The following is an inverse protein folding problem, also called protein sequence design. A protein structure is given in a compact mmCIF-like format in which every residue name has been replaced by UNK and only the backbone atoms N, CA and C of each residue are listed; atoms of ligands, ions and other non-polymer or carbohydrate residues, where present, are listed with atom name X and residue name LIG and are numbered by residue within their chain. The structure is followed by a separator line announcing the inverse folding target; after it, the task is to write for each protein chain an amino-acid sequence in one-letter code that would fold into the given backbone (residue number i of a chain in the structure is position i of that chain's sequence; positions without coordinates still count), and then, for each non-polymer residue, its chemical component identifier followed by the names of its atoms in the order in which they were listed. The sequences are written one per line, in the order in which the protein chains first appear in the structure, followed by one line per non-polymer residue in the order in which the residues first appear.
data_IF_671498376020
#
_entry.id   IF_671498376020
#
_cell.length_a   1.000
_cell.length_b   1.000
_cell.length_c   1.000
_cell.angle_alpha   90.00
_cell.angle_beta   90.00
_cell.angle_gamma   90.00
#
_symmetry.space_group_name_H-M   'P 1'
#
loop_
_entity.id
_entity.type
_entity.pdbx_description
1 polymer ?
#
# COMPACT_ATOMS: atom_id res chain seq x y z
N UNK A 1 -13.68 6.51 -44.95
CA UNK A 1 -13.50 6.72 -43.59
C UNK A 1 -12.86 6.78 -42.38
N UNK A 2 -11.85 7.02 -42.95
CA UNK A 2 -10.50 7.19 -41.90
C UNK A 2 -10.44 8.82 -41.75
N UNK A 3 -10.64 9.32 -42.78
CA UNK A 3 -10.95 11.02 -42.93
C UNK A 3 -12.09 11.50 -41.45
N UNK A 4 -13.22 10.96 -41.60
CA UNK A 4 -14.36 11.27 -40.45
C UNK A 4 -14.04 11.27 -38.99
N UNK A 5 -12.97 10.14 -39.06
CA UNK A 5 -12.69 10.08 -37.28
C UNK A 5 -11.60 10.60 -37.39
N UNK A 6 -10.74 11.29 -38.35
CA UNK A 6 -10.04 12.83 -37.73
C UNK A 6 -10.50 13.80 -37.62
N UNK A 7 -11.19 13.63 -38.45
CA UNK A 7 -12.41 14.89 -37.80
C UNK A 7 -13.24 14.77 -36.88
N UNK A 8 -14.05 14.26 -36.21
CA UNK A 8 -14.51 13.98 -35.56
C UNK A 8 -13.61 13.68 -33.82
N UNK A 9 -12.49 13.14 -33.93
CA UNK A 9 -11.40 13.49 -32.82
C UNK A 9 -11.00 15.06 -32.89
N UNK A 10 -11.26 15.88 -33.68
CA UNK A 10 -10.34 16.97 -33.72
C UNK A 10 -11.91 18.12 -33.18
N UNK A 11 -12.80 17.89 -33.76
CA UNK A 11 -14.32 18.51 -32.89
C UNK A 11 -14.42 18.34 -31.75
N UNK A 12 -14.55 17.36 -31.07
CA UNK A 12 -14.36 16.52 -29.46
C UNK A 12 -12.94 17.61 -28.86
N UNK A 13 -11.89 18.14 -29.72
CA UNK A 13 -11.02 18.65 -29.06
C UNK A 13 -11.68 20.41 -28.96
N UNK A 14 -12.51 20.88 -30.21
CA UNK A 14 -12.87 22.03 -30.20
C UNK A 14 -14.06 22.79 -29.47
N UNK A 15 -14.71 21.61 -28.78
CA UNK A 15 -16.04 22.04 -27.92
C UNK A 15 -15.28 21.83 -25.95
N UNK A 16 -13.99 22.48 -25.72
CA UNK A 16 -13.75 22.40 -24.28
C UNK A 16 -15.02 22.98 -23.52
N UNK A 17 -15.60 22.03 -23.00
CA UNK A 17 -16.68 22.53 -22.06
C UNK A 17 -16.02 23.75 -20.42
N UNK A 18 -16.80 24.34 -20.47
CA UNK A 18 -16.40 25.48 -19.36
C UNK A 18 -16.01 24.85 -17.74
N UNK A 19 -15.28 25.20 -17.30
CA UNK A 19 -14.62 24.67 -15.80
C UNK A 19 -15.88 24.53 -15.13
N UNK A 20 -15.73 23.87 -14.10
CA UNK A 20 -17.07 23.96 -13.36
C UNK A 20 -16.51 24.72 -12.44
N UNK A 21 -17.91 25.77 -11.60
CA UNK A 21 -17.71 26.96 -10.50
C UNK A 21 -17.39 25.85 -9.24
N UNK A 22 -16.27 26.46 -8.61
CA UNK A 22 -16.17 26.04 -7.11
C UNK A 22 -17.09 25.80 -6.39
N UNK A 23 -17.20 24.66 -5.71
CA UNK A 23 -18.45 24.63 -4.55
C UNK A 23 -18.26 25.47 -3.36
N UNK A 24 -19.23 25.68 -3.02
CA UNK A 24 -19.26 26.19 -1.44
C UNK A 24 -19.76 25.20 -0.47
N UNK A 25 -18.69 25.56 0.88
CA UNK A 25 -18.81 24.64 1.66
C UNK A 25 -18.82 25.61 3.22
N UNK A 26 -19.42 25.06 4.15
CA UNK A 26 -19.79 25.63 5.21
C UNK A 26 -18.64 26.18 6.26
N UNK A 27 -18.45 27.18 6.75
CA UNK A 27 -17.38 27.38 7.54
C UNK A 27 -17.66 27.32 8.87
N UNK A 28 -18.43 27.23 9.09
CA UNK A 28 -19.61 26.95 10.68
C UNK A 28 -20.17 25.63 10.40
N UNK A 29 -21.09 25.61 12.17
CA UNK A 29 -21.66 23.83 12.15
C UNK A 29 -21.39 22.69 11.82
N UNK A 30 -19.71 22.86 12.08
CA UNK A 30 -19.18 21.49 12.11
C UNK A 30 -18.64 21.28 14.04
N UNK A 31 -18.39 20.13 13.85
CA UNK A 31 -18.03 19.72 15.65
C UNK A 31 -16.81 19.96 15.73
N UNK A 32 -17.00 20.76 16.86
CA UNK A 32 -14.95 21.20 17.43
C UNK A 32 -14.50 19.76 18.21
N UNK A 33 -13.35 19.47 17.99
CA UNK A 33 -12.93 18.12 18.85
C UNK A 33 -12.28 18.89 20.00
N UNK A 34 -12.26 18.39 21.08
CA UNK A 34 -11.69 18.84 22.08
C UNK A 34 -10.17 18.65 22.42
N UNK A 35 -9.75 19.90 22.65
CA UNK A 35 -8.18 20.30 22.98
C UNK A 35 -7.46 18.69 23.48
N UNK A 36 -8.63 17.89 24.71
CA UNK A 36 -7.76 17.46 24.76
C UNK A 36 -7.20 15.99 24.38
N UNK A 37 -7.58 15.68 23.25
CA UNK A 37 -7.60 15.09 22.22
C UNK A 37 -6.56 14.99 21.13
N UNK A 38 -5.90 14.26 20.81
CA UNK A 38 -4.99 14.29 19.74
C UNK A 38 -5.68 13.99 18.73
N UNK A 39 -6.24 14.56 17.62
CA UNK A 39 -6.87 14.35 16.51
C UNK A 39 -5.51 14.33 15.21
N UNK A 40 -5.74 12.80 14.53
CA UNK A 40 -4.57 12.60 13.32
C UNK A 40 -3.29 13.16 13.32
N UNK A 41 -3.09 14.09 12.58
CA UNK A 41 -1.51 13.95 12.21
C UNK A 41 -1.09 14.89 13.59
N UNK A 42 -1.77 15.66 14.49
CA UNK A 42 -1.60 15.99 15.10
C UNK A 42 -1.00 15.53 16.66
N UNK A 43 -0.55 13.75 16.34
CA UNK A 43 0.14 12.43 17.33
C UNK A 43 1.50 12.82 16.60
N UNK A 44 1.82 13.37 15.43
CA UNK A 44 3.42 13.31 14.79
C UNK A 44 3.93 14.24 15.80
N UNK A 45 5.28 14.30 15.61
CA UNK A 45 5.95 15.78 15.57
C UNK A 45 6.29 16.32 14.48
N UNK A 46 6.36 15.23 13.53
CA UNK A 46 6.36 16.80 12.10
C UNK A 46 5.32 17.45 11.97
N UNK A 47 4.29 17.48 13.33
CA UNK A 47 3.09 18.49 13.10
C UNK A 47 3.33 19.26 13.99
N UNK A 48 3.60 18.83 14.76
CA UNK A 48 4.23 19.90 16.01
C UNK A 48 5.37 20.87 15.36
N UNK A 49 6.53 20.65 14.89
CA UNK A 49 7.03 20.94 13.83
C UNK A 49 6.60 21.96 12.58
N UNK A 50 5.41 22.07 12.48
CA UNK A 50 4.58 22.81 11.53
C UNK A 50 5.32 22.09 10.16
N UNK A 51 5.59 21.05 10.02
CA UNK A 51 5.96 20.52 8.49
C UNK A 51 4.82 20.10 7.64
N UNK A 52 3.62 20.25 7.88
CA UNK A 52 2.08 19.99 7.60
C UNK A 52 1.36 20.79 6.48
N UNK A 53 1.05 20.68 5.60
CA UNK A 53 0.46 21.98 4.74
C UNK A 53 -1.13 22.10 5.09
N UNK A 54 -1.49 23.00 5.78
CA UNK A 54 -2.75 23.36 5.84
C UNK A 54 -3.67 23.18 5.00
N UNK A 55 -4.36 22.05 4.48
CA UNK A 55 -5.10 21.83 3.64
C UNK A 55 -6.63 22.38 4.02
N UNK A 56 -7.59 23.25 3.52
CA UNK A 56 -8.55 23.45 3.81
C UNK A 56 -9.72 22.79 2.54
N UNK A 57 -10.52 22.59 3.24
CA UNK A 57 -11.87 21.88 2.84
C UNK A 57 -12.71 23.01 1.53
N UNK A 58 -12.44 22.84 0.31
CA UNK A 58 -12.88 24.53 -0.69
C UNK A 58 -12.09 24.89 -1.05
N UNK A 59 -10.70 24.60 -0.64
CA UNK A 59 -9.46 25.84 -1.75
C UNK A 59 -9.10 24.94 -2.54
N UNK A 60 -8.43 25.85 -4.06
CA UNK A 60 -8.23 25.26 -5.02
C UNK A 60 -6.97 25.53 -5.57
N UNK A 61 -6.34 24.32 -5.75
CA UNK A 61 -5.02 23.94 -6.10
C UNK A 61 -4.53 24.05 -7.43
N UNK A 62 -3.62 24.40 -7.73
CA UNK A 62 -3.04 24.13 -9.17
C UNK A 62 -4.19 25.30 -10.20
N UNK A 63 -4.83 26.01 -9.59
CA UNK A 63 -6.34 26.52 -10.68
C UNK A 63 -7.02 25.71 -11.29
N UNK A 64 -7.00 24.12 -10.94
CA UNK A 64 -8.19 23.15 -11.26
C UNK A 64 -8.59 22.24 -10.01
N UNK A 65 -7.87 21.84 -8.86
CA UNK A 65 -8.17 21.07 -8.20
C UNK A 65 -8.69 21.66 -7.12
N UNK A 66 -10.03 21.64 -6.45
CA UNK A 66 -10.97 22.07 -5.45
C UNK A 66 -10.79 20.79 -4.59
N UNK A 67 -10.38 20.66 -3.61
CA UNK A 67 -10.68 20.23 -1.87
C UNK A 67 -11.71 19.93 -1.64
N UNK A 68 -11.91 18.85 -1.83
CA UNK A 68 -13.59 18.08 -1.05
C UNK A 68 -13.88 17.22 0.36
N UNK A 69 -12.71 17.07 0.99
CA UNK A 69 -12.64 16.17 1.83
C UNK A 69 -11.56 15.57 2.37
N UNK A 70 -11.23 15.20 3.85
CA UNK A 70 -9.82 14.53 3.99
C UNK A 70 -9.96 12.88 3.90
N UNK A 71 -9.65 12.32 3.58
CA UNK A 71 -9.32 10.54 3.01
C UNK A 71 -8.59 10.11 3.99
N UNK A 72 -7.34 10.66 4.61
CA UNK A 72 -6.52 9.74 5.27
C UNK A 72 -5.33 10.79 5.59
N UNK A 73 -4.45 10.29 6.60
CA UNK A 73 -2.90 10.56 6.82
C UNK A 73 -1.76 9.70 7.57
N UNK A 74 -0.80 10.05 7.08
CA UNK A 74 0.15 9.75 8.27
C UNK A 74 1.50 10.51 8.13
N UNK A 75 2.36 10.00 8.54
CA UNK A 75 3.65 10.87 9.05
C UNK A 75 3.98 11.70 8.12
N UNK A 76 4.21 11.12 6.72
CA UNK A 76 4.98 11.88 5.69
C UNK A 76 3.79 12.79 4.85
N UNK A 77 2.56 12.96 4.93
CA UNK A 77 1.34 13.16 3.88
C UNK A 77 -0.19 13.01 4.44
N UNK A 78 -0.61 13.83 3.64
CA UNK A 78 -2.23 14.09 3.95
C UNK A 78 -2.45 13.85 2.72
N UNK A 79 -3.87 12.90 2.68
CA UNK A 79 -4.59 12.47 1.62
C UNK A 79 -5.94 13.49 1.41
N UNK A 80 -6.21 13.55 0.18
CA UNK A 80 -7.69 14.62 0.11
C UNK A 80 -8.65 14.20 -1.11
N UNK A 81 -10.18 13.84 -1.28
CA UNK A 81 -10.50 14.08 -2.11
C UNK A 81 -10.67 15.35 -2.68
N UNK A 82 -10.63 15.54 -4.12
CA UNK A 82 -10.36 16.64 -4.67
C UNK A 82 -11.49 16.09 -6.39
N UNK A 83 -12.06 17.37 -6.26
CA UNK A 83 -13.07 17.50 -7.77
C UNK A 83 -11.66 18.28 -8.90
N UNK A 84 -11.58 17.76 -10.31
CA UNK A 84 -10.61 18.78 -10.94
C UNK A 84 -11.88 19.56 -11.61
N UNK A 85 -11.97 20.52 -12.04
CA UNK A 85 -12.40 21.59 -12.34
C UNK A 85 -13.18 21.79 -14.17
N UNK A 86 -11.62 21.23 -14.73
CA UNK A 86 -11.42 20.57 -15.92
C UNK A 86 -12.23 19.72 -16.51
N UNK A 87 -11.98 18.30 -15.98
CA UNK A 87 -12.34 17.31 -16.60
C UNK A 87 -13.45 16.79 -16.07
N UNK A 88 -13.77 17.49 -15.07
CA UNK A 88 -14.96 16.61 -13.94
C UNK A 88 -15.06 15.43 -13.72
N UNK A 89 -14.07 14.48 -13.46
CA UNK A 89 -13.30 13.75 -12.75
C UNK A 89 -12.62 14.05 -10.99
N UNK A 90 -12.90 13.26 -10.30
CA UNK A 90 -12.57 13.11 -9.07
C UNK A 90 -10.92 12.48 -8.84
N UNK A 91 -10.16 13.22 -8.03
CA UNK A 91 -8.78 13.00 -7.75
C UNK A 91 -8.26 12.55 -6.32
N UNK A 92 -7.79 11.97 -5.76
CA UNK A 92 -6.70 12.22 -4.96
C UNK A 92 -5.76 12.99 -4.70
N UNK A 93 -5.13 13.64 -4.00
CA UNK A 93 -4.39 15.05 -3.60
C UNK A 93 -3.73 14.28 -2.63
N UNK A 94 -2.57 13.71 -2.44
CA UNK A 94 -1.39 13.25 -1.36
C UNK A 94 -0.54 14.70 -1.71
N UNK A 95 -0.60 15.26 -0.12
CA UNK A 95 0.13 16.74 0.08
C UNK A 95 1.31 16.15 1.07
N UNK A 96 2.68 15.76 0.69
CA UNK A 96 3.76 15.76 1.19
C UNK A 96 4.45 16.89 2.50
N UNK A 97 4.61 16.48 3.56
CA UNK A 97 5.24 17.30 4.47
C UNK A 97 6.29 17.92 3.97
N UNK A 98 6.69 19.45 4.40
CA UNK A 98 8.00 20.10 3.66
C UNK A 98 9.24 19.67 3.30
N UNK A 99 9.45 18.64 3.99
CA UNK A 99 10.86 18.58 4.39
C UNK A 99 10.85 16.85 3.73
N UNK A 100 9.57 16.37 2.87
CA UNK A 100 9.98 14.58 2.56
C UNK A 100 10.04 14.90 0.53
N UNK A 101 11.22 14.56 0.77
CA UNK A 101 12.16 14.02 -0.48
C UNK A 101 10.95 12.75 -1.36
N UNK A 102 9.80 13.45 -2.22
CA UNK A 102 8.88 12.49 -2.60
C UNK A 102 9.26 12.32 -4.61
N UNK A 103 10.41 12.89 -4.40
CA UNK A 103 11.24 13.11 -6.26
C UNK A 103 10.77 11.21 -6.27
N UNK A 104 11.58 10.02 -5.66
CA UNK A 104 11.57 8.82 -5.65
C UNK A 104 10.23 8.47 -5.93
N UNK A 105 9.16 8.52 -5.55
CA UNK A 105 8.10 8.40 -4.91
C UNK A 105 7.17 8.51 -7.06
N UNK A 106 7.93 9.77 -7.21
CA UNK A 106 7.20 10.44 -8.60
C UNK A 106 7.87 9.84 -9.56
N UNK A 107 8.71 9.69 -9.98
CA UNK A 107 9.36 8.53 -10.62
C UNK A 107 9.21 7.30 -10.74
N UNK A 108 8.85 6.59 -9.73
CA UNK A 108 8.35 5.00 -9.58
C UNK A 108 7.23 5.45 -10.37
N UNK A 109 5.78 6.01 -9.86
CA UNK A 109 4.65 6.48 -10.57
C UNK A 109 4.98 6.53 -12.38
N UNK A 110 6.06 7.30 -12.59
CA UNK A 110 6.66 7.66 -13.76
C UNK A 110 6.62 6.53 -14.47
N UNK A 111 7.72 5.86 -14.21
CA UNK A 111 7.76 4.47 -14.70
C UNK A 111 6.46 3.42 -14.81
N UNK A 112 5.78 3.30 -13.96
CA UNK A 112 4.91 2.34 -13.49
C UNK A 112 3.49 3.09 -14.46
N UNK A 113 3.23 4.25 -15.01
CA UNK A 113 2.45 4.70 -16.27
C UNK A 113 3.10 4.46 -17.58
N UNK A 114 4.44 4.49 -17.70
CA UNK A 114 5.48 4.38 -18.94
C UNK A 114 5.32 3.42 -19.07
N UNK A 115 5.37 2.03 -18.96
CA UNK A 115 6.25 0.47 -19.15
C UNK A 115 5.52 0.22 -20.03
N UNK A 116 4.45 -0.64 -19.75
CA UNK A 116 3.47 -1.75 -20.82
C UNK A 116 1.69 -1.53 -20.56
N UNK A 117 1.15 -0.87 -20.99
CA UNK A 117 -0.39 -0.83 -21.17
C UNK A 117 -1.19 -1.52 -21.30
N UNK A 118 -0.08 -2.87 -22.42
CA UNK A 118 -0.99 -3.85 -22.44
C UNK A 118 -0.88 -5.09 -21.78
N UNK A 119 -0.30 -5.32 -20.91
CA UNK A 119 0.20 -5.78 -19.68
C UNK A 119 -1.20 -6.54 -19.00
N UNK A 120 -1.65 -7.50 -18.71
CA UNK A 120 -3.10 -7.66 -17.45
C UNK A 120 -2.75 -6.91 -16.44
N UNK A 121 -1.84 -6.75 -15.48
CA UNK A 121 -1.50 -6.13 -14.54
C UNK A 121 -1.62 -4.46 -14.77
N UNK A 122 -1.09 -3.92 -16.10
CA UNK A 122 -1.13 -2.60 -15.71
C UNK A 122 -2.17 -1.66 -14.91
N UNK A 123 -3.64 -2.29 -15.49
CA UNK A 123 -4.32 -1.63 -14.48
C UNK A 123 -4.92 -1.71 -13.14
N UNK A 124 -4.29 -2.83 -13.06
CA UNK A 124 -4.08 -3.35 -11.19
C UNK A 124 -3.10 -2.92 -10.30
N UNK A 125 -2.42 -1.63 -10.84
CA UNK A 125 -1.44 -0.81 -9.99
C UNK A 125 -1.99 0.91 -10.35
N UNK A 126 -2.05 1.37 -8.84
CA UNK A 126 -2.47 3.07 -8.79
C UNK A 126 -1.49 3.77 -9.83
N UNK A 127 -1.85 4.65 -10.45
CA UNK A 127 -1.52 5.25 -11.46
C UNK A 127 -1.30 7.01 -10.55
N UNK A 128 -0.66 7.67 -10.98
CA UNK A 128 -0.24 9.23 -10.86
C UNK A 128 -0.96 9.80 -12.08
N UNK A 129 -1.45 11.36 -11.93
CA UNK A 129 -2.78 11.44 -12.84
C UNK A 129 -1.60 13.02 -12.91
N UNK A 130 -0.86 13.24 -12.02
CA UNK A 130 -0.51 14.38 -12.07
C UNK A 130 0.45 15.03 -10.99
N UNK A 131 1.32 15.89 -10.89
CA UNK A 131 1.99 16.26 -9.89
C UNK A 131 2.55 17.82 -9.77
N UNK A 132 2.28 18.72 -8.54
CA UNK A 132 2.31 19.93 -8.58
C UNK A 132 2.90 20.24 -7.47
N UNK A 133 3.25 21.65 -7.21
CA UNK A 133 3.87 22.06 -5.91
C UNK A 133 3.16 23.26 -5.28
N UNK A 134 2.54 23.39 -4.25
CA UNK A 134 2.74 24.11 -3.40
C UNK A 134 3.20 25.02 -2.49
N UNK A 135 3.46 26.47 -2.82
CA UNK A 135 3.79 27.47 -2.70
C UNK A 135 3.80 27.97 -1.51
N UNK A 136 4.16 28.20 -0.49
CA UNK A 136 3.98 28.94 1.07
C UNK A 136 5.28 29.46 1.47
N UNK A 137 5.21 30.46 2.45
CA UNK A 137 5.81 31.14 3.51
C UNK A 137 6.49 30.01 4.37
N UNK A 138 7.93 30.21 4.27
CA UNK A 138 8.59 28.76 5.17
C UNK A 138 9.09 27.76 4.21
N UNK A 139 8.49 27.97 3.14
CA UNK A 139 9.23 26.39 2.12
C UNK A 139 8.07 25.58 0.88
N UNK A 140 7.93 25.34 -0.15
CA UNK A 140 7.26 24.33 -0.66
C UNK A 140 7.12 23.06 -0.35
N UNK A 141 5.95 22.68 -0.95
CA UNK A 141 5.18 21.14 -0.37
C UNK A 141 5.17 20.33 -1.82
N UNK A 142 5.26 19.41 -2.03
CA UNK A 142 5.06 18.43 -3.13
C UNK A 142 3.50 18.14 -3.29
N UNK A 143 2.89 17.97 -4.08
CA UNK A 143 1.53 17.37 -4.01
C UNK A 143 1.37 16.12 -5.31
N UNK A 144 0.99 15.34 -4.89
CA UNK A 144 1.28 14.24 -6.15
C UNK A 144 -0.41 13.75 -6.07
N UNK A 145 -0.72 14.05 -7.62
CA UNK A 145 -2.23 13.45 -7.81
C UNK A 145 -2.35 12.13 -8.29
N UNK A 146 -3.03 11.67 -7.71
CA UNK A 146 -3.38 9.99 -7.84
C UNK A 146 -4.97 9.81 -8.02
N UNK A 147 -5.25 8.79 -9.35
CA UNK A 147 -6.92 8.13 -8.96
C UNK A 147 -7.13 7.35 -7.62
N UNK A 148 -8.37 8.12 -7.46
CA UNK A 148 -9.14 8.40 -6.23
C UNK A 148 -9.44 6.46 -5.90
N UNK A 149 -9.00 5.90 -5.29
CA UNK A 149 -9.67 4.17 -4.52
C UNK A 149 -10.49 4.71 -3.79
N UNK A 150 -11.61 3.12 -3.61
CA UNK A 150 -11.53 3.14 -2.00
C UNK A 150 -10.97 2.36 -1.34
N UNK A 151 -11.49 1.58 -0.23
CA UNK A 151 -11.14 1.36 0.77
C UNK A 151 -10.31 0.50 0.66
N UNK A 152 -8.77 0.19 1.63
CA UNK A 152 -7.95 -0.73 1.92
C UNK A 152 -8.32 -2.35 2.18
N UNK A 153 -8.06 -3.58 1.58
CA UNK A 153 -7.86 -4.98 2.22
C UNK A 153 -8.52 -5.04 3.55
N UNK A 154 -7.49 -4.30 4.76
CA UNK A 154 -7.87 -4.39 6.12
C UNK A 154 -9.06 -3.30 6.36
N UNK A 155 -8.86 -2.36 5.68
CA UNK A 155 -10.54 -1.77 6.16
C UNK A 155 -11.74 -2.58 5.83
N UNK A 156 -11.64 -3.42 5.09
CA UNK A 156 -12.73 -4.20 4.03
C UNK A 156 -12.71 -5.32 5.00
N UNK A 157 -11.72 -6.42 5.46
CA UNK A 157 -11.49 -6.93 6.80
C UNK A 157 -12.03 -6.27 8.08
N UNK A 158 -11.96 -5.36 8.41
CA UNK A 158 -12.56 -4.76 9.22
C UNK A 158 -13.75 -4.15 9.28
N UNK A 159 -14.75 -4.21 7.91
CA UNK A 159 -15.90 -4.14 7.91
C UNK A 159 -16.83 -5.60 7.69
N UNK A 160 -16.12 -6.26 7.88
CA UNK A 160 -16.48 -8.00 7.54
C UNK A 160 -16.61 -8.06 8.84
N UNK A 161 -17.80 -8.43 9.64
CA UNK A 161 -18.44 -8.76 11.21
C UNK A 161 -17.03 -10.70 11.31
N UNK A 162 -16.85 -11.05 10.46
CA UNK A 162 -16.30 -12.32 10.57
C UNK A 162 -14.25 -12.00 10.54
N UNK A 163 -13.60 -10.65 10.09
CA UNK A 163 -12.73 -9.66 10.07
C UNK A 163 -11.72 -10.97 8.83
N UNK A 164 -12.29 -11.68 7.93
CA UNK A 164 -11.70 -11.98 6.76
C UNK A 164 -12.58 -12.41 5.71
N UNK A 165 -11.82 -12.57 4.26
CA UNK A 165 -12.46 -12.64 2.80
C UNK A 165 -12.73 -13.59 3.09
N UNK A 166 -14.10 -14.40 2.15
CA UNK A 166 -14.51 -15.60 2.05
C UNK A 166 -13.49 -16.14 0.84
N UNK A 167 -12.86 -17.28 0.24
CA UNK A 167 -11.95 -17.90 0.18
C UNK A 167 -11.60 -17.33 -1.32
N UNK A 168 -12.92 -17.81 -2.52
CA UNK A 168 -13.41 -17.14 -3.60
C UNK A 168 -13.01 -15.69 -3.66
N UNK A 169 -13.08 -14.63 -2.86
CA UNK A 169 -12.80 -13.61 -3.01
C UNK A 169 -11.48 -13.39 -2.27
N UNK A 170 -10.98 -14.07 -2.11
CA UNK A 170 -9.53 -14.04 -1.39
C UNK A 170 -8.78 -14.59 -2.90
N UNK A 171 -9.19 -15.67 -3.19
CA UNK A 171 -8.34 -16.18 -4.54
C UNK A 171 -8.37 -15.36 -5.61
N UNK A 172 -9.17 -14.71 -6.08
CA UNK A 172 -10.14 -13.71 -7.33
C UNK A 172 -8.66 -12.34 -6.41
N UNK A 173 -9.13 -12.38 -5.22
CA UNK A 173 -8.16 -10.45 -5.32
C UNK A 173 -6.56 -11.02 -5.18
N UNK A 174 -5.95 -12.20 -4.70
CA UNK A 174 -4.61 -12.33 -4.92
C UNK A 174 -4.49 -12.85 -6.54
N UNK A 175 -4.89 -13.32 -7.29
CA UNK A 175 -4.71 -13.64 -8.66
C UNK A 175 -4.66 -11.69 -8.73
N UNK A 176 -4.92 -11.19 -8.62
CA UNK A 176 -5.65 -9.75 -9.72
C UNK A 176 -3.59 -8.78 -8.92
N UNK A 177 -3.49 -9.28 -6.96
CA UNK A 177 -2.59 -9.04 -6.54
C UNK A 177 -1.33 -9.55 -7.74
N UNK A 178 -0.94 -10.63 -7.82
CA UNK A 178 0.00 -11.65 -8.64
C UNK A 178 0.18 -10.84 -10.18
N UNK A 179 -1.16 -10.85 -10.67
CA UNK A 179 -1.30 -9.91 -11.84
C UNK A 179 -0.33 -8.11 -11.64
N UNK A 180 -0.49 -7.83 -10.81
CA UNK A 180 -0.04 -6.29 -10.21
C UNK A 180 1.11 -6.25 -10.41
N UNK A 181 1.90 -7.52 -9.26
CA UNK A 181 3.13 -7.62 -9.27
C UNK A 181 4.12 -8.12 -10.45
N UNK A 182 3.20 -8.83 -11.03
CA UNK A 182 4.06 -9.63 -12.84
C UNK A 182 4.40 -8.44 -12.95
N UNK A 183 3.48 -7.26 -13.57
CA UNK A 183 3.27 -6.22 -14.15
C UNK A 183 4.87 -5.47 -13.35
N UNK A 184 4.40 -5.26 -12.22
CA UNK A 184 5.37 -4.34 -11.66
C UNK A 184 7.05 -4.25 -11.78
N UNK A 185 7.17 -6.32 -11.62
CA UNK A 185 8.54 -6.94 -11.68
C UNK A 185 8.77 -7.11 -13.14
N UNK A 186 8.01 -7.45 -14.00
CA UNK A 186 8.39 -7.86 -15.59
C UNK A 186 8.91 -6.36 -16.00
N UNK A 187 7.87 -5.78 -16.11
CA UNK A 187 7.57 -4.38 -16.81
C UNK A 187 7.91 -3.01 -16.55
N UNK A 188 7.82 -3.04 -15.27
CA UNK A 188 8.45 -1.74 -14.32
C UNK A 188 9.86 -1.78 -13.71
N UNK A 189 10.22 -2.75 -13.61
CA UNK A 189 11.36 -2.94 -12.53
C UNK A 189 11.74 -2.37 -11.31
N UNK A 190 10.21 -2.78 -11.12
CA UNK A 190 10.78 -1.96 -9.59
C UNK A 190 10.07 -3.30 -8.43
N UNK A 191 10.48 -3.14 -7.22
CA UNK A 191 10.37 -3.92 -6.52
C UNK A 191 9.73 -3.14 -5.27
N UNK A 192 7.99 -3.23 -4.69
CA UNK A 192 7.23 -2.52 -3.66
C UNK A 192 7.81 -2.55 -2.22
N UNK A 193 8.39 -3.51 -1.55
CA UNK A 193 9.22 -3.60 -0.61
C UNK A 193 7.84 -3.73 0.64
N UNK A 194 7.10 -3.39 0.26
CA UNK A 194 5.56 -3.03 1.34
C UNK A 194 4.41 -3.64 1.57
N UNK A 195 4.40 -4.67 0.57
CA UNK A 195 2.73 -5.06 -0.27
C UNK A 195 2.30 -5.78 1.63
N UNK A 196 1.35 -5.10 1.88
CA UNK A 196 0.56 -5.62 3.03
C UNK A 196 -0.97 -4.81 2.40
N UNK A 197 -1.99 -5.21 3.39
CA UNK A 197 -3.51 -4.95 3.28
C UNK A 197 -3.70 -3.76 3.16
N UNK A 198 -3.07 -2.52 3.96
CA UNK A 198 -3.00 -1.27 3.90
C UNK A 198 -2.77 -0.87 2.75
N UNK A 199 -1.92 -1.10 1.99
CA UNK A 199 -1.56 -0.68 0.64
C UNK A 199 -2.31 -1.54 -0.55
N UNK A 200 -3.05 -2.79 -0.65
CA UNK A 200 -3.78 -3.13 -1.53
C UNK A 200 -5.58 -2.77 -1.52
N UNK A 201 -5.54 -1.80 -1.74
CA UNK A 201 -7.12 -1.11 -2.09
C UNK A 201 -8.33 -1.48 -3.22
N UNK A 202 -9.47 -1.20 -3.40
CA UNK A 202 -9.94 -1.38 -4.31
C UNK A 202 -10.38 -0.51 -5.11
N UNK A 203 -10.72 -0.39 -6.23
CA UNK A 203 -11.11 0.78 -7.58
C UNK A 203 -12.52 1.16 -7.09
N UNK A 204 -12.53 2.03 -7.58
CA UNK A 204 -13.91 3.14 -6.76
C UNK A 204 -14.83 3.20 -8.40
N UNK A 205 -15.46 1.73 -8.88
CA UNK A 205 -16.24 1.87 -9.73
C UNK A 205 -17.34 2.87 -10.17
N UNK A 206 -18.24 3.16 -8.97
CA UNK A 206 -19.37 3.95 -8.54
C UNK A 206 -19.03 5.29 -8.89
N UNK A 207 -18.72 6.26 -9.70
CA UNK A 207 -18.74 7.69 -9.32
C UNK A 207 -19.52 8.16 -8.50
N UNK A 208 -20.91 7.16 -8.25
CA UNK A 208 -21.95 8.35 -7.22
C UNK A 208 -21.23 8.16 -5.75
N UNK A 209 -20.56 7.18 -5.41
CA UNK A 209 -20.21 7.57 -3.78
C UNK A 209 -19.53 8.37 -3.77
N UNK A 210 -18.29 9.07 -4.39
CA UNK A 210 -17.71 10.42 -4.43
C UNK A 210 -19.16 12.10 -4.48
N UNK A 211 -19.80 10.85 -5.31
CA UNK A 211 -20.76 12.70 -5.15
C UNK A 211 -21.37 12.39 -4.01
N UNK A 212 -21.85 11.28 -3.33
CA UNK A 212 -22.94 10.94 -1.87
C UNK A 212 -21.81 11.33 -0.99
N UNK A 213 -19.92 11.17 -0.90
CA UNK A 213 -18.98 12.12 -0.09
C UNK A 213 -18.69 13.68 -0.20
N UNK A 214 -19.16 14.04 -0.67
CA UNK A 214 -19.22 15.58 -1.74
C UNK A 214 -20.44 16.15 -1.32
N UNK A 215 -21.21 15.54 -1.11
CA UNK A 215 -22.69 16.15 -0.67
C UNK A 215 -22.99 16.25 0.90
N UNK A 216 -22.28 14.93 1.41
CA UNK A 216 -22.21 14.51 2.84
C UNK A 216 -21.13 16.01 3.75
N UNK A 217 -20.30 15.85 3.28
CA UNK A 217 -19.60 16.76 3.47
C UNK A 217 -19.99 18.30 3.28
N UNK A 218 -20.91 18.71 2.33
CA UNK A 218 -21.71 20.11 2.48
C UNK A 218 -22.98 19.99 3.17
N UNK A 219 -23.29 19.15 3.43
CA UNK A 219 -24.21 18.97 4.32
C UNK A 219 -24.13 19.10 5.80
N UNK A 220 -23.18 17.98 5.86
CA UNK A 220 -22.77 17.32 7.38
C UNK A 220 -21.09 18.05 8.09
N UNK A 221 -20.62 18.95 7.41
CA UNK A 221 -19.42 19.45 7.51
C UNK A 221 -18.44 18.72 8.56
N UNK A 222 -17.42 17.96 8.01
CA UNK A 222 -16.55 16.77 8.89
C UNK A 222 -16.24 17.50 10.49
N UNK A 223 -16.16 16.63 11.52
CA UNK A 223 -15.51 17.47 12.91
C UNK A 223 -13.95 17.86 12.60
N UNK A 224 -13.49 18.80 13.55
CA UNK A 224 -12.26 19.20 13.19
C UNK A 224 -11.99 20.33 14.14
N UNK A 225 -10.50 20.52 14.50
CA UNK A 225 -9.84 21.46 15.11
C UNK A 225 -9.09 22.65 14.84
N UNK A 226 -8.61 23.48 15.44
CA UNK A 226 -7.38 24.11 15.01
C UNK A 226 -6.00 24.36 16.19
N UNK A 227 -4.93 23.69 15.68
CA UNK A 227 -4.28 23.75 16.11
C UNK A 227 -2.90 24.79 15.41
N UNK A 228 -2.35 25.95 16.32
CA UNK A 228 -1.37 26.70 15.77
C UNK A 228 -2.13 27.85 14.92
N UNK A 229 -3.19 27.61 14.62
CA UNK A 229 -4.20 28.48 13.43
C UNK A 229 -4.49 27.20 11.97
N UNK A 230 -3.60 26.50 12.25
CA UNK A 230 -3.80 25.74 11.09
C UNK A 230 -5.58 24.60 11.14
N UNK A 231 -6.22 24.39 10.63
CA UNK A 231 -6.85 23.44 10.35
C UNK A 231 -6.76 21.52 10.35
N UNK A 232 -7.70 20.76 11.89
CA UNK A 232 -7.04 19.47 11.62
C UNK A 232 -8.50 18.98 11.15
N UNK A 233 -8.79 18.13 9.75
CA UNK A 233 -10.16 17.69 9.71
C UNK A 233 -9.72 16.20 10.16
N UNK A 234 -11.19 15.78 10.84
CA UNK A 234 -11.07 14.19 10.90
C UNK A 234 -11.39 13.55 9.23
N UNK A 235 -10.63 12.37 9.36
CA UNK A 235 -10.28 12.06 7.89
C UNK A 235 -12.16 11.22 7.83
N UNK A 236 -12.72 11.20 6.23
CA UNK A 236 -14.16 10.76 5.88
C UNK A 236 -13.95 9.56 5.31
N UNK A 237 -14.66 8.40 5.83
CA UNK A 237 -14.51 6.98 4.92
C UNK A 237 -15.80 6.98 3.58
N UNK A 238 -14.95 6.42 2.98
CA UNK A 238 -16.21 6.33 1.45
C UNK A 238 -17.35 5.32 2.34
N UNK A 239 -18.67 5.97 1.30
CA UNK A 239 -19.95 4.29 1.39
C UNK A 239 -19.39 3.45 0.99
N UNK A 240 -20.23 2.31 1.05
CA UNK A 240 -20.46 1.41 0.37
C UNK A 240 -20.35 1.67 -1.07
N UNK A 241 -19.37 0.76 -2.07
CA UNK A 241 -20.13 1.01 -3.51
C UNK A 241 -21.60 0.27 -3.98
N UNK A 242 -21.77 0.22 -4.98
CA UNK A 242 -23.09 -1.15 -5.39
C UNK A 242 -22.18 -2.03 -6.05
N UNK A 243 -21.49 -1.82 -6.89
CA UNK A 243 -20.10 -2.80 -7.28
C UNK A 243 -18.94 -2.50 -7.26
N UNK A 244 -18.04 -3.72 -6.33
CA UNK A 244 -17.03 -4.16 -6.56
C UNK A 244 -15.98 -3.49 -7.61
N UNK A 245 -15.09 -2.90 -7.30
CA UNK A 245 -14.22 -2.90 -8.34
C UNK A 245 -12.95 -4.08 -8.01
N UNK A 246 -12.31 -3.83 -8.99
CA UNK A 246 -10.88 -4.74 -8.97
C UNK A 246 -9.65 -4.20 -8.32
N UNK A 247 -8.69 -5.56 -7.56
CA UNK A 247 -7.94 -4.63 -6.58
C UNK A 247 -6.70 -4.04 -7.34
N UNK A 248 -6.30 -3.29 -6.15
CA UNK A 248 -5.28 -2.57 -7.03
C UNK A 248 -4.42 -2.19 -5.93
N UNK A 249 -2.87 -2.64 -6.14
CA UNK A 249 -1.79 -2.69 -5.39
C UNK A 249 -1.91 -1.06 -5.65
N UNK A 250 -1.19 -0.23 -4.61
CA UNK A 250 -1.08 1.18 -3.98
C UNK A 250 -0.11 1.59 -3.02
N UNK A 251 0.62 3.27 -3.61
CA UNK A 251 1.85 3.68 -2.51
C UNK A 251 3.07 2.93 -2.33
N UNK A 252 3.38 3.67 -3.70
CA UNK A 252 4.93 3.08 -4.24
C UNK A 252 6.42 4.20 -3.34
N UNK A 253 6.07 4.69 -2.10
CA UNK A 253 6.97 5.51 -1.67
C UNK A 253 8.29 4.78 -0.80
N UNK A 254 8.10 3.38 -1.01
CA UNK A 254 9.63 2.73 -0.45
C UNK A 254 9.74 1.66 -1.73
N UNK A 255 8.60 2.08 -2.40
CA UNK A 255 9.76 1.24 -4.09
C UNK A 255 10.92 1.62 -4.16
N UNK A 256 11.64 0.43 -5.05
CA UNK A 256 12.38 0.63 -5.40
C UNK A 256 13.10 0.11 -6.83
N UNK A 257 14.05 -0.21 -7.57
CA UNK A 257 14.59 -0.27 -8.86
C UNK A 257 15.09 -1.49 -8.15
N UNK A 258 14.34 -2.74 -8.88
CA UNK A 258 14.66 -4.27 -8.72
C UNK A 258 15.68 -4.82 -10.03
N UNK A 259 15.51 -4.37 -10.86
CA UNK A 259 17.02 -5.05 -12.08
C UNK A 259 18.16 -4.48 -11.76
N UNK A 260 19.00 -4.05 -10.28
CA UNK A 260 19.58 -3.48 -9.31
C UNK A 260 19.55 -4.36 -8.21
N UNK A 261 20.74 -4.82 -7.88
CA UNK A 261 20.34 -5.34 -6.49
C UNK A 261 20.38 -4.44 -5.22
N UNK A 262 19.92 -4.39 -4.46
CA UNK A 262 19.50 -3.66 -3.62
C UNK A 262 20.15 -4.41 -1.67
N UNK A 263 20.71 -3.08 -0.97
CA UNK A 263 21.84 -3.39 0.28
C UNK A 263 21.39 -3.03 1.59
N UNK A 264 20.39 -1.93 1.37
CA UNK A 264 19.68 -0.80 2.14
C UNK A 264 18.64 -1.95 2.96
N UNK A 265 18.19 -1.18 4.28
CA UNK A 265 16.68 -1.93 4.57
C UNK A 265 15.81 -1.63 4.28
N UNK A 266 14.59 -2.36 4.20
CA UNK A 266 13.46 -2.49 3.52
C UNK A 266 12.85 -3.59 4.76
N UNK A 267 11.35 -3.56 3.85
CA UNK A 267 10.21 -3.94 4.87
C UNK A 267 9.79 -3.65 6.28
N UNK A 268 8.63 -3.60 6.69
CA UNK A 268 8.53 -3.43 7.94
C UNK A 268 8.43 -4.37 9.05
N UNK A 269 9.00 -4.52 9.86
CA UNK A 269 9.83 -5.54 10.69
C UNK A 269 8.76 -6.77 10.96
N UNK A 270 7.57 -7.04 11.14
CA UNK A 270 6.59 -8.47 11.06
C UNK A 270 6.87 -8.79 9.14
N UNK A 271 7.09 -8.38 8.48
CA UNK A 271 7.15 -8.16 7.21
C UNK A 271 8.59 -8.85 6.56
N UNK A 272 9.79 -8.83 7.47
CA UNK A 272 10.93 -8.87 6.86
C UNK A 272 11.66 -10.54 6.92
N UNK A 273 12.21 -10.36 5.03
CA UNK A 273 12.21 -11.44 4.32
C UNK A 273 13.96 -12.21 5.00
N UNK A 274 14.05 -13.33 4.90
CA UNK A 274 15.51 -13.98 5.42
C UNK A 274 16.89 -12.64 4.73
N UNK A 275 16.72 -13.03 3.50
CA UNK A 275 17.85 -11.95 3.26
C UNK A 275 17.81 -10.55 3.76
N UNK A 276 16.81 -10.16 3.79
CA UNK A 276 17.07 -8.53 4.82
C UNK A 276 17.51 -8.37 5.71
N UNK A 277 17.19 -9.47 6.86
CA UNK A 277 17.05 -10.34 8.14
C UNK A 277 18.91 -10.33 8.28
N UNK A 278 19.33 -11.01 7.48
CA UNK A 278 20.84 -11.33 7.40
C UNK A 278 21.70 -10.15 6.75
N UNK A 279 21.00 -9.11 6.02
CA UNK A 279 21.52 -8.47 5.84
C UNK A 279 22.74 -8.69 4.94
N UNK A 280 21.45 -9.14 3.41
CA UNK A 280 21.69 -9.76 2.25
C UNK A 280 21.90 -8.61 1.13
N UNK A 281 22.23 -8.90 -0.28
CA UNK A 281 21.65 -8.08 -1.24
C UNK A 281 20.24 -8.62 -1.38
N UNK A 282 19.49 -8.12 -1.66
CA UNK A 282 18.01 -8.72 -1.82
C UNK A 282 17.55 -7.53 -3.51
N UNK A 283 16.51 -8.12 -4.13
CA UNK A 283 15.70 -7.67 -4.86
C UNK A 283 14.17 -8.03 -5.14
N UNK A 284 13.51 -8.66 -6.31
CA UNK A 284 11.94 -8.84 -6.64
C UNK A 284 11.41 -10.05 -5.56
N UNK A 285 12.41 -11.03 -4.81
CA UNK A 285 11.61 -12.26 -4.42
C UNK A 285 11.23 -11.73 -2.94
N UNK A 286 11.64 -10.59 -2.30
CA UNK A 286 11.17 -10.13 -1.36
C UNK A 286 9.79 -9.74 -1.13
N UNK A 287 9.13 -8.92 -2.47
CA UNK A 287 7.55 -8.73 -2.61
C UNK A 287 7.28 -10.13 -2.42
N UNK A 288 7.46 -11.12 -3.01
CA UNK A 288 6.64 -12.68 -2.50
C UNK A 288 6.58 -13.21 -1.45
N UNK A 289 7.33 -13.10 -0.27
CA UNK A 289 7.82 -13.18 0.80
C UNK A 289 6.72 -12.64 1.67
N UNK A 290 6.39 -11.34 1.44
CA UNK A 290 5.00 -10.40 1.74
C UNK A 290 3.85 -11.04 1.60
N UNK A 291 3.40 -11.61 0.33
CA UNK A 291 2.45 -12.16 0.27
C UNK A 291 1.45 -13.10 1.20
N UNK A 292 1.98 -13.73 2.22
CA UNK A 292 1.37 -14.73 2.87
C UNK A 292 0.19 -13.67 4.12
N UNK A 293 1.30 -12.48 4.57
CA UNK A 293 0.20 -12.06 5.58
C UNK A 293 -1.36 -11.23 5.04
N UNK A 294 -1.64 -11.39 3.76
CA UNK A 294 -2.59 -10.78 3.15
C UNK A 294 -3.50 -12.00 3.12
N UNK A 295 -2.59 -13.44 3.09
CA UNK A 295 -4.15 -14.65 3.08
C UNK A 295 -5.03 -14.90 4.41
N UNK A 296 -4.03 -14.75 5.53
CA UNK A 296 -4.55 -15.24 6.68
C UNK A 296 -5.34 -14.00 7.07
N UNK A 297 -4.85 -12.96 7.08
CA UNK A 297 -5.27 -11.44 8.19
C UNK A 297 -4.89 -11.76 9.41
N UNK A 298 -3.82 -12.72 9.57
CA UNK A 298 -2.61 -12.28 11.09
C UNK A 298 -1.35 -12.72 10.60
N UNK A 299 -0.25 -11.84 10.89
CA UNK A 299 1.30 -11.76 11.13
C UNK A 299 1.46 -13.38 11.41
N UNK A 300 2.04 -13.60 9.80
CA UNK A 300 3.20 -15.02 10.22
C UNK A 300 4.33 -14.86 11.11
N UNK A 301 4.74 -13.96 11.25
CA UNK A 301 5.73 -13.77 12.12
C UNK A 301 5.77 -12.63 12.98
N UNK A 302 6.07 -12.04 14.50
CA UNK A 302 5.79 -11.42 15.14
C UNK A 302 7.52 -10.44 15.71
N UNK A 303 8.32 -11.40 15.87
CA UNK A 303 9.79 -11.32 15.93
C UNK A 303 10.05 -10.57 17.09
N UNK A 304 9.06 -10.58 18.30
CA UNK A 304 8.76 -10.31 19.85
C UNK A 304 10.05 -10.86 21.03
N UNK A 305 10.59 -10.40 20.99
CA UNK A 305 11.95 -10.92 21.85
C UNK A 305 11.22 -11.25 23.53
N UNK A 306 11.22 -12.34 23.87
CA UNK A 306 10.36 -12.49 25.07
C UNK A 306 11.41 -12.32 26.31
N UNK A 307 12.30 -11.40 26.16
CA UNK A 307 12.59 -10.83 27.98
C UNK A 307 13.33 -9.49 27.24
N UNK A 308 12.66 -8.93 25.90
CA UNK A 308 13.08 -7.42 25.76
C UNK A 308 11.18 -7.01 25.52
N UNK A 309 10.48 -7.58 25.23
CA UNK A 309 9.38 -7.10 24.99
C UNK A 309 9.06 -5.98 23.65
N UNK A 310 10.02 -6.54 22.88
CA UNK A 310 10.28 -5.47 21.64
C UNK A 310 10.76 -6.38 20.30
N UNK A 311 10.48 -5.86 18.99
CA UNK A 311 11.20 -6.64 17.53
C UNK A 311 12.48 -6.63 18.17
N UNK A 312 13.23 -8.43 18.08
CA UNK A 312 14.57 -8.35 17.43
C UNK A 312 14.36 -9.36 16.19
N UNK A 313 15.74 -9.03 15.09
CA UNK A 313 15.63 -9.93 14.38
C UNK A 313 16.23 -11.25 14.48
N UNK A 314 16.92 -11.27 16.16
CA UNK A 314 17.13 -13.01 16.83
C UNK A 314 15.74 -14.01 16.67
N UNK A 315 14.60 -13.13 17.53
CA UNK A 315 13.24 -13.45 17.41
C UNK A 315 12.84 -13.84 16.52
N UNK A 316 12.50 -13.04 15.60
CA UNK A 316 12.18 -13.09 13.99
C UNK A 316 12.65 -14.56 13.27
N UNK A 317 14.06 -14.64 13.09
CA UNK A 317 14.41 -15.52 12.45
C UNK A 317 13.97 -17.02 13.38
N UNK A 318 14.21 -17.22 14.82
CA UNK A 318 13.66 -18.38 15.80
C UNK A 318 12.46 -18.42 14.98
N UNK A 319 11.56 -17.80 15.00
CA UNK A 319 9.80 -18.11 14.38
C UNK A 319 9.97 -18.63 12.81
N UNK A 320 10.82 -17.92 11.71
CA UNK A 320 10.85 -18.42 10.76
C UNK A 320 11.63 -19.74 10.39
N UNK A 321 12.91 -20.29 11.69
CA UNK A 321 13.35 -21.61 11.82
C UNK A 321 11.65 -22.38 12.37
N UNK A 322 11.44 -22.37 13.14
CA UNK A 322 10.66 -23.18 13.31
C UNK A 322 9.37 -23.22 12.69
N UNK A 323 9.10 -22.35 11.70
CA UNK A 323 8.34 -23.03 10.88
C UNK A 323 9.26 -23.55 9.18
N UNK A 324 10.17 -23.49 8.96
CA UNK A 324 10.90 -23.74 7.43
C UNK A 324 12.18 -24.92 8.26
N UNK A 325 12.47 -24.80 9.47
CA UNK A 325 13.79 -25.56 9.69
C UNK A 325 15.12 -24.46 9.53
N UNK A 326 16.00 -25.11 9.57
CA UNK A 326 17.16 -24.35 10.20
C UNK A 326 18.00 -23.83 8.37
N UNK A 327 18.28 -22.84 8.08
CA UNK A 327 18.17 -22.34 6.75
C UNK A 327 19.74 -22.64 6.51
N UNK A 328 19.99 -22.82 5.09
CA UNK A 328 21.25 -23.76 4.22
C UNK A 328 22.43 -22.60 4.47
N UNK A 329 23.15 -23.74 4.54
CA UNK A 329 24.98 -22.84 5.19
C UNK A 329 25.10 -22.09 4.36
N UNK A 330 25.26 -22.07 2.49
CA UNK A 330 25.36 -21.02 1.99
C UNK A 330 24.63 -19.91 2.58
N UNK A 331 23.91 -19.51 2.33
CA UNK A 331 22.55 -18.28 2.88
C UNK A 331 23.23 -17.58 4.18
N UNK A 332 23.50 -18.50 5.12
CA UNK A 332 24.26 -17.61 6.49
C UNK A 332 25.82 -17.18 5.62
N UNK A 333 26.44 -18.15 5.32
CA UNK A 333 28.17 -17.37 4.83
C UNK A 333 27.48 -16.29 3.72
N UNK A 334 26.62 -15.94 3.15
CA UNK A 334 26.25 -14.54 1.90
C UNK A 334 26.27 -13.75 3.36
N UNK A 335 25.55 -13.99 4.06
CA UNK A 335 25.06 -12.87 4.97
C UNK A 335 25.76 -12.35 5.96
N UNK A 336 25.82 -11.04 5.79
CA UNK A 336 26.73 -10.05 6.51
C UNK A 336 26.88 -10.12 8.03
N UNK A 337 25.41 -10.72 8.09
CA UNK A 337 24.94 -10.71 10.08
C UNK A 337 24.77 -12.23 9.86
N UNK A 338 25.14 -13.17 8.87
CA UNK A 338 24.87 -14.39 9.67
C UNK A 338 25.68 -15.39 10.53
N UNK A 339 26.54 -14.28 10.58
CA UNK A 339 27.71 -15.02 12.32
C UNK A 339 27.21 -14.56 13.67
N UNK A 340 26.33 -13.49 13.63
CA UNK A 340 25.60 -13.01 14.57
C UNK A 340 24.85 -14.51 15.47
N UNK A 341 23.82 -14.85 14.47
CA UNK A 341 23.28 -15.41 14.84
C UNK A 341 23.28 -17.70 14.61
N UNK A 342 24.25 -17.45 14.42
CA UNK A 342 24.47 -19.12 13.43
C UNK A 342 25.73 -19.35 13.92
N UNK A 343 26.41 -20.44 14.28
CA UNK A 343 27.44 -21.30 14.07
C UNK A 343 28.06 -21.73 12.46
N UNK A 344 29.35 -21.55 12.71
CA UNK A 344 30.42 -21.83 11.14
C UNK A 344 29.81 -22.82 10.62
N UNK A 345 29.53 -23.76 11.27
CA UNK A 345 28.24 -25.16 11.01
C UNK A 345 27.27 -24.92 10.92
N UNK A 346 26.64 -24.09 10.77
CA UNK A 346 24.95 -23.37 10.17
C UNK A 346 23.97 -23.79 11.65
N UNK A 347 24.62 -24.22 12.51
CA UNK A 347 23.60 -24.49 14.29
C UNK A 347 22.65 -22.99 14.41
N UNK A 348 22.05 -23.10 14.73
CA UNK A 348 21.14 -21.79 15.79
C UNK A 348 22.21 -21.52 16.48
N UNK A 349 23.07 -20.69 16.63
CA UNK A 349 23.93 -20.28 18.55
C UNK A 349 22.37 -20.29 19.33
N UNK A 350 22.51 -21.02 20.28
CA UNK A 350 22.44 -20.92 21.74
C UNK A 350 21.96 -19.82 22.17
N UNK A 351 21.21 -19.07 21.77
CA UNK A 351 20.71 -17.53 22.65
C UNK A 351 19.56 -17.80 23.37
N UNK A 352 19.53 -16.92 24.31
CA UNK A 352 18.67 -16.75 25.49
C UNK A 352 16.91 -16.59 24.14
N UNK A 353 16.61 -16.79 23.34
CA UNK A 353 15.46 -17.30 22.65
C UNK A 353 15.66 -18.76 21.84
N UNK A 354 14.56 -19.46 22.58
CA UNK A 354 13.96 -20.60 22.28
C UNK A 354 13.31 -20.57 20.47
N UNK A 355 13.06 -21.51 19.67
CA UNK A 355 12.71 -21.82 18.78
C UNK A 355 11.61 -22.22 18.80
N UNK A 356 10.47 -22.02 18.31
CA UNK A 356 9.43 -22.38 18.38
C UNK A 356 8.93 -23.70 18.08
N UNK A 357 8.64 -24.70 18.52
CA UNK A 357 8.15 -26.01 18.65
C UNK A 357 7.41 -26.31 17.76
N UNK A 358 5.72 -25.83 18.34
CA UNK A 358 4.37 -26.00 18.16
C UNK A 358 3.53 -24.92 16.84
N UNK A 359 4.83 -24.76 16.03
CA UNK A 359 4.03 -23.62 14.97
C UNK A 359 4.57 -24.32 13.69
N UNK A 360 3.95 -24.63 13.01
CA UNK A 360 4.41 -25.29 11.58
C UNK A 360 3.01 -24.46 10.64
N UNK A 361 3.34 -24.45 9.06
CA UNK A 361 2.83 -24.21 8.44
C UNK A 361 1.31 -24.69 8.35
N UNK A 362 1.06 -26.06 8.44
CA UNK A 362 0.30 -27.15 8.48
C UNK A 362 -0.39 -26.52 10.01
N UNK A 363 -0.29 -26.58 11.44
CA UNK A 363 -0.83 -25.71 12.14
C UNK A 363 -1.33 -24.36 12.57
N UNK A 364 -0.84 -23.17 11.74
CA UNK A 364 -1.16 -21.78 11.49
C UNK A 364 -2.19 -21.86 10.44
N UNK A 365 -2.66 -22.90 9.52
CA UNK A 365 -3.63 -22.94 8.51
C UNK A 365 -4.56 -23.66 9.20
N UNK A 366 -5.91 -22.81 9.51
CA UNK A 366 -7.19 -23.43 10.55
C UNK A 366 -8.32 -23.31 9.64
N UNK A 367 -7.93 -22.62 8.21
CA UNK A 367 -9.30 -22.69 7.37
C UNK A 367 -9.83 -23.84 6.24
N UNK A 368 -8.20 -24.15 5.66
CA UNK A 368 -8.95 -25.28 4.52
C UNK A 368 -8.10 -26.45 5.40
N UNK A 369 -9.21 -27.47 4.92
CA UNK A 369 -8.77 -29.18 4.93
C UNK A 369 -9.09 -29.69 3.61
N UNK A 370 -8.15 -31.37 4.12
CA UNK A 370 -8.13 -32.04 3.03
C UNK A 370 -7.48 -32.07 1.91
N UNK A 371 -7.44 -32.24 0.55
CA UNK A 371 -6.75 -31.98 -0.50
C UNK A 371 -6.73 -30.36 -0.94
N UNK A 372 -7.56 -28.88 -0.32
CA UNK A 372 -7.58 -27.98 -0.76
C UNK A 372 -6.50 -27.18 0.61
N UNK A 373 -6.67 -27.73 1.27
CA UNK A 373 -4.97 -27.16 2.62
C UNK A 373 -3.64 -27.69 1.75
N UNK A 374 -3.46 -29.24 1.64
CA UNK A 374 -2.14 -29.44 0.64
C UNK A 374 -1.98 -28.76 -0.32
N UNK A 375 -2.93 -28.60 -1.42
CA UNK A 375 -2.84 -27.59 -2.56
C UNK A 375 -2.26 -25.88 -2.17
N UNK A 376 -2.83 -25.68 -0.67
CA UNK A 376 -2.56 -24.30 -0.49
C UNK A 376 -1.23 -24.10 0.08
N UNK A 377 -0.87 -25.46 0.84
CA UNK A 377 0.48 -25.25 1.74
C UNK A 377 1.72 -25.35 0.43
N UNK A 378 1.16 -25.98 -0.61
CA UNK A 378 2.23 -26.02 -1.71
C UNK A 378 2.23 -24.67 -2.18
N UNK A 379 1.42 -24.06 -2.64
CA UNK A 379 1.16 -23.21 -3.09
C UNK A 379 2.37 -21.55 -2.02
N UNK A 380 1.70 -21.32 -1.09
CA UNK A 380 2.80 -21.21 0.30
C UNK A 380 4.07 -21.22 0.36
N UNK A 381 4.24 -22.51 0.04
CA UNK A 381 5.66 -23.24 0.35
C UNK A 381 6.41 -22.75 -0.83
N UNK A 382 5.71 -22.76 -2.21
CA UNK A 382 7.04 -21.82 -3.34
C UNK A 382 7.19 -20.08 -3.35
N UNK A 383 6.23 -19.62 -1.96
CA UNK A 383 6.90 -18.64 -1.61
C UNK A 383 7.88 -18.46 -0.31
N UNK A 384 7.38 -19.21 0.74
CA UNK A 384 8.31 -18.90 1.78
C UNK A 384 9.71 -20.27 1.48
N UNK A 385 10.61 -19.87 0.66
CA UNK A 385 11.56 -20.28 0.80
C UNK A 385 12.61 -19.47 1.44
N UNK A 386 13.83 -20.03 1.62
CA UNK A 386 15.28 -19.45 2.72
C UNK A 386 15.59 -18.86 1.48
N UNK A 387 16.07 -19.34 0.71
CA UNK A 387 17.01 -19.12 -0.92
C UNK A 387 15.95 -17.81 -1.22
N UNK A 388 16.33 -16.77 -1.63
CA UNK A 388 15.41 -15.88 -2.98
C UNK A 388 15.02 -16.26 -3.94
N UNK A 389 16.11 -17.21 -4.38
CA UNK A 389 16.29 -17.82 -6.03
C UNK A 389 15.57 -18.65 -5.97
N UNK A 390 15.33 -19.45 -5.22
CA UNK A 390 14.21 -21.01 -5.16
C UNK A 390 12.38 -20.13 -4.73
N UNK A 391 12.22 -18.92 -4.56
CA UNK A 391 11.01 -18.10 -4.60
C UNK A 391 10.63 -18.17 -5.84
N UNK A 392 9.39 -18.78 -5.66
CA UNK A 392 8.39 -18.55 -7.56
C UNK A 392 8.14 -17.09 -7.05
N UNK A 393 8.18 -17.14 -8.51
CA UNK A 393 8.02 -15.58 -9.11
C UNK A 393 6.30 -15.28 -9.16
N UNK A 394 6.16 -13.93 -9.39
CA UNK A 394 4.54 -13.50 -9.36
C UNK A 394 3.98 -14.13 -10.54
N UNK A 395 4.53 -14.28 -11.79
CA UNK A 395 4.12 -14.96 -12.66
C UNK A 395 4.18 -16.72 -12.47
N UNK A 396 5.19 -17.47 -12.08
CA UNK A 396 4.92 -18.89 -11.76
C UNK A 396 3.54 -18.88 -10.72
N UNK A 397 3.56 -18.15 -9.73
CA UNK A 397 2.33 -17.91 -8.71
C UNK A 397 1.19 -18.02 -9.39
N UNK A 398 0.54 -17.38 -10.35
CA UNK A 398 -0.57 -17.37 -11.65
C UNK A 398 -0.83 -18.54 -12.28
N UNK A 399 -0.04 -19.37 -12.14
CA UNK A 399 0.15 -20.79 -12.93
C UNK A 399 -0.10 -21.63 -11.74
N UNK A 400 -0.09 -21.32 -10.41
CA UNK A 400 -0.30 -22.42 -9.02
C UNK A 400 -1.46 -22.86 -9.39
N UNK A 401 -1.68 -24.66 -9.57
CA UNK A 401 -3.13 -25.23 -9.23
C UNK A 401 -3.98 -24.56 -8.07
N UNK A 402 -3.71 -24.36 -7.08
CA UNK A 402 -4.23 -23.81 -5.90
C UNK A 402 -5.36 -22.69 -6.12
N UNK A 403 -4.36 -21.66 -7.04
CA UNK A 403 -4.99 -20.61 -7.45
C UNK A 403 -6.17 -20.81 -8.40
N UNK A 404 -5.80 -21.30 -9.27
CA UNK A 404 -6.38 -21.55 -10.67
C UNK A 404 -7.57 -22.80 -10.47
N UNK A 405 -7.68 -23.55 -9.36
CA UNK A 405 -8.66 -24.53 -9.37
C UNK A 405 -9.56 -23.42 -9.16
N UNK A 406 -10.73 -22.80 -9.35
CA UNK A 406 -12.36 -22.23 -8.97
C UNK A 406 -13.18 -23.27 -8.98
#
# INVERSE_FOLDING_TARGET
MEFLFKWLRKLRKLIRRAPLSPLQFQTTGFETVPDCYFLEEEQFDEFKEGLYYPVNIGDVYDSKYQVLGKLGFGTTSTVWLARNLHNRDYVALKVYTRNWDARREIENYDLIGKANPSHRGYRLVRKALDSFVLHRDGGDYTCLVLKPLWDSWKDLVLRNPVHRFPLELLKAGLYELLLALDYLHSECKLVHTDIKMDNILSELVDKNVMKLFTKAEIEFPSPRKFVNGAPIFMSQRFERPRKMGHVVLSDFGSAVRGDQNQDNDAQPNVYRSPEVMLDMEWSYPVDIWNIWDVFEGKHLFYGIDPLMDTYTTRAHLAEVIGMLGLPPLDLIQRGRRGKEFFTEDGQWKQTDIPIPQDRSLESVEELLEGESKEKFLAFVRGMLQWRPEDRKTAKELLQDPWLTSF
#
